data_IF_112666095058
#
_entry.id   IF_112666095058
#
_cell.length_a   1.000
_cell.length_b   1.000
_cell.length_c   1.000
_cell.angle_alpha   90.00
_cell.angle_beta   90.00
_cell.angle_gamma   90.00
#
_symmetry.space_group_name_H-M   'P 1'
#
loop_
_entity.id
_entity.type
_entity.pdbx_description
1 polymer ?
#
# COMPACT_ATOMS: atom_id res chain seq x y z
N UNK A 1 -4.89 -20.86 11.77
CA UNK A 1 -3.57 -19.91 12.67
C UNK A 1 -3.56 -18.65 12.14
N UNK A 2 -2.60 -17.98 12.21
CA UNK A 2 -2.28 -16.39 11.96
C UNK A 2 -1.07 -16.03 12.24
N UNK A 3 -0.17 -15.53 11.29
CA UNK A 3 1.31 -15.27 12.10
C UNK A 3 1.01 -13.68 12.89
N UNK A 4 1.69 -13.44 13.76
CA UNK A 4 1.71 -12.41 13.78
C UNK A 4 3.39 -12.20 14.86
N UNK A 5 3.25 -10.64 14.48
CA UNK A 5 4.40 -10.21 14.36
C UNK A 5 4.31 -8.61 14.99
N UNK A 6 4.40 -7.26 14.74
CA UNK A 6 4.20 -6.53 15.41
C UNK A 6 2.57 -6.10 15.94
N UNK A 7 1.65 -7.04 15.39
CA UNK A 7 0.26 -6.58 16.10
C UNK A 7 -0.52 -5.54 15.36
N UNK A 8 0.12 -4.20 14.95
CA UNK A 8 -0.67 -3.04 14.86
C UNK A 8 -1.50 -2.90 14.11
N UNK A 9 -2.14 -4.14 13.38
CA UNK A 9 -3.39 -4.40 12.98
C UNK A 9 -4.20 -5.86 13.27
N UNK A 10 -3.21 -6.60 13.61
CA UNK A 10 -4.29 -8.19 13.95
C UNK A 10 -4.73 -7.83 15.34
N UNK A 11 -4.29 -7.33 16.10
CA UNK A 11 -4.78 -7.24 17.68
C UNK A 11 -5.78 -6.55 17.47
N UNK A 12 -5.64 -5.40 16.65
CA UNK A 12 -7.02 -4.38 16.61
C UNK A 12 -8.26 -5.01 16.21
N UNK A 13 -8.12 -5.66 14.99
CA UNK A 13 -9.59 -6.96 14.05
C UNK A 13 -9.53 -7.90 15.40
N UNK A 14 -8.68 -8.35 15.76
CA UNK A 14 -8.85 -9.74 17.12
C UNK A 14 -10.30 -8.45 18.51
N UNK A 15 -9.75 -7.40 18.84
CA UNK A 15 -10.53 -6.78 19.42
C UNK A 15 -11.51 -6.70 19.24
N UNK A 16 -11.94 -6.11 18.21
CA UNK A 16 -13.03 -6.04 17.54
C UNK A 16 -13.83 -7.81 16.88
N UNK A 17 -13.20 -8.31 16.81
CA UNK A 17 -14.05 -9.86 16.61
C UNK A 17 -14.54 -9.63 15.54
N UNK A 18 -13.08 -9.19 14.49
CA UNK A 18 -13.27 -9.48 12.68
C UNK A 18 -12.18 -10.56 12.31
N UNK A 19 -11.28 -10.64 12.94
CA UNK A 19 -10.47 -11.76 12.94
C UNK A 19 -10.64 -12.36 14.44
N UNK A 20 -10.33 -13.66 14.37
CA UNK A 20 -10.84 -14.49 15.21
C UNK A 20 -9.84 -15.96 15.34
N UNK A 21 -8.47 -15.95 14.72
CA UNK A 21 -8.08 -17.03 14.96
C UNK A 21 -7.66 -17.96 16.16
N UNK A 22 -7.72 -19.27 15.67
CA UNK A 22 -8.17 -19.94 17.07
C UNK A 22 -6.63 -20.06 17.61
N UNK A 23 -5.18 -19.96 16.66
CA UNK A 23 -3.71 -20.30 16.50
C UNK A 23 -2.84 -19.16 16.51
N UNK A 24 -2.10 -18.05 17.20
CA UNK A 24 -1.40 -17.36 16.73
C UNK A 24 0.37 -18.00 16.63
N UNK A 25 0.86 -17.44 15.52
CA UNK A 25 1.94 -17.94 15.48
C UNK A 25 2.95 -16.73 15.68
N UNK A 26 3.81 -17.01 16.74
CA UNK A 26 4.58 -15.75 17.26
C UNK A 26 5.79 -15.54 16.04
N UNK A 27 6.16 -14.66 15.19
CA UNK A 27 7.36 -14.58 13.68
C UNK A 27 8.32 -13.97 14.27
N UNK A 28 8.54 -13.15 15.40
CA UNK A 28 9.59 -11.94 15.87
C UNK A 28 10.78 -12.63 16.30
N UNK A 29 10.75 -13.73 16.52
CA UNK A 29 12.44 -14.63 16.75
C UNK A 29 12.85 -15.35 15.81
N UNK A 30 12.29 -14.78 14.37
CA UNK A 30 12.92 -15.64 13.87
C UNK A 30 13.91 -15.03 12.66
N UNK A 31 14.45 -13.90 12.97
CA UNK A 31 15.77 -13.41 12.48
C UNK A 31 15.63 -12.94 10.65
N UNK A 32 14.26 -12.37 10.58
CA UNK A 32 14.16 -11.73 9.57
C UNK A 32 13.50 -10.52 9.68
N UNK A 33 14.65 -9.20 10.52
CA UNK A 33 14.96 -8.30 10.97
C UNK A 33 15.83 -7.49 10.58
N UNK A 34 16.50 -8.11 9.28
CA UNK A 34 18.04 -7.45 9.11
C UNK A 34 17.35 -6.59 7.16
N UNK A 35 18.54 -5.60 7.13
CA UNK A 35 18.55 -4.84 5.72
C UNK A 35 20.18 -5.06 4.98
N UNK A 36 19.69 -5.69 3.94
CA UNK A 36 21.09 -6.10 3.56
C UNK A 36 20.75 -5.93 1.72
N UNK A 37 22.11 -5.22 1.51
CA UNK A 37 22.53 -5.14 0.02
C UNK A 37 22.38 -6.12 -0.96
N UNK A 38 21.72 -6.13 -1.86
CA UNK A 38 21.44 -7.31 -2.90
C UNK A 38 23.14 -7.32 -4.28
N UNK A 39 23.39 -8.70 -4.30
CA UNK A 39 24.42 -8.77 -5.90
C UNK A 39 24.32 -7.80 -6.61
N UNK A 40 22.75 -7.89 -7.08
CA UNK A 40 22.35 -6.57 -8.49
C UNK A 40 22.20 -5.25 -7.94
N UNK A 41 22.81 -4.82 -6.82
CA UNK A 41 22.63 -3.43 -6.15
C UNK A 41 21.64 -2.71 -5.43
N UNK A 42 20.32 -3.35 -5.19
CA UNK A 42 19.55 -3.13 -4.11
C UNK A 42 19.55 -3.09 -3.15
N UNK A 43 18.53 -3.25 -2.41
CA UNK A 43 18.32 -3.91 -0.49
C UNK A 43 17.01 -5.26 -0.90
N UNK A 44 17.92 -5.69 0.05
CA UNK A 44 16.82 -6.57 0.62
C UNK A 44 16.41 -6.91 2.34
N UNK A 45 15.09 -6.48 2.47
CA UNK A 45 14.67 -5.89 3.47
C UNK A 45 14.04 -7.05 4.10
N UNK A 46 14.26 -7.42 5.48
CA UNK A 46 13.50 -8.55 5.80
C UNK A 46 11.89 -8.44 6.43
N UNK A 47 11.20 -8.99 6.50
CA UNK A 47 9.98 -9.20 6.44
C UNK A 47 9.67 -8.70 7.97
N UNK A 48 10.62 -8.51 9.03
CA UNK A 48 10.48 -8.08 10.63
C UNK A 48 11.38 -6.96 10.70
N UNK A 49 11.70 -6.33 9.60
CA UNK A 49 12.17 -4.89 9.96
C UNK A 49 11.19 -3.97 10.31
N UNK A 50 11.35 -3.40 11.58
CA UNK A 50 10.12 -2.46 12.10
C UNK A 50 10.46 -1.08 11.49
N UNK A 51 9.19 -0.49 11.01
CA UNK A 51 8.93 1.02 10.08
C UNK A 51 9.89 1.96 10.48
N UNK A 52 10.03 1.91 12.07
CA UNK A 52 11.10 3.13 12.03
C UNK A 52 12.52 2.94 11.57
N UNK A 53 13.24 1.59 11.95
CA UNK A 53 14.52 1.35 11.63
C UNK A 53 14.28 1.53 9.79
N UNK A 54 13.56 0.98 9.18
CA UNK A 54 13.24 1.30 7.72
C UNK A 54 13.61 2.63 6.87
N UNK A 55 12.83 3.45 7.68
CA UNK A 55 12.75 5.31 7.43
C UNK A 55 13.89 5.22 7.86
N UNK A 56 14.50 5.13 8.80
CA UNK A 56 15.89 5.53 9.70
C UNK A 56 17.35 5.24 9.02
N UNK A 57 16.88 3.91 8.15
CA UNK A 57 18.38 3.24 7.65
C UNK A 57 19.03 4.54 6.67
N UNK A 58 20.00 4.59 6.41
CA UNK A 58 20.75 5.63 6.35
C UNK A 58 20.85 5.21 4.72
N UNK A 59 21.21 3.93 3.79
CA UNK A 59 20.86 3.76 2.31
C UNK A 59 19.79 4.24 1.93
N UNK A 60 18.58 3.47 2.55
CA UNK A 60 16.80 4.06 2.44
C UNK A 60 16.71 5.57 2.37
N UNK A 61 17.04 6.37 3.59
CA UNK A 61 16.89 7.44 3.36
C UNK A 61 17.79 8.46 2.01
N UNK A 62 18.73 7.79 1.65
CA UNK A 62 19.72 8.23 0.44
C UNK A 62 19.13 7.82 -1.27
N UNK A 63 18.70 6.34 -1.21
CA UNK A 63 18.64 5.70 -2.34
C UNK A 63 17.12 6.22 -3.06
N UNK A 64 16.57 5.51 -1.49
CA UNK A 64 14.70 5.37 -1.60
C UNK A 64 14.23 6.23 -0.96
N UNK A 65 14.32 7.58 -0.47
CA UNK A 65 13.95 8.25 -0.43
C UNK A 65 12.24 8.25 -0.23
N UNK A 66 11.68 8.24 -1.44
CA UNK A 66 10.01 8.00 -1.55
C UNK A 66 9.44 7.08 -0.26
N UNK A 67 10.36 5.86 -0.12
CA UNK A 67 10.13 4.70 1.00
C UNK A 67 9.93 5.85 2.21
N UNK A 68 11.08 5.93 2.51
CA UNK A 68 11.46 6.79 3.90
C UNK A 68 10.15 7.74 4.32
N UNK A 69 9.94 8.64 3.14
CA UNK A 69 8.71 9.83 3.16
C UNK A 69 7.70 9.15 3.65
N UNK A 70 7.20 7.92 2.57
CA UNK A 70 5.99 7.28 2.71
C UNK A 70 5.62 6.65 4.06
N UNK A 71 6.87 5.82 4.59
CA UNK A 71 6.72 5.55 6.11
C UNK A 71 6.57 6.30 7.18
N UNK A 72 7.34 7.56 7.16
CA UNK A 72 7.04 8.74 7.96
C UNK A 72 5.45 9.70 8.03
N UNK A 73 4.70 9.34 6.61
CA UNK A 73 3.41 10.25 6.79
C UNK A 73 2.69 9.05 6.90
N UNK A 74 3.03 7.63 7.35
CA UNK A 74 2.04 6.75 7.89
C UNK A 74 1.95 6.74 9.52
N UNK A 75 0.79 5.91 10.18
CA UNK A 75 1.09 5.75 11.31
C UNK A 75 1.28 6.91 12.51
N UNK A 76 1.93 6.43 13.28
CA UNK A 76 2.37 7.67 14.48
C UNK A 76 3.27 6.62 14.88
N UNK A 77 4.33 7.27 15.59
CA UNK A 77 5.74 6.95 15.75
C UNK A 77 6.08 5.70 17.11
N UNK A 78 4.81 5.39 17.70
CA UNK A 78 4.74 4.92 18.26
C UNK A 78 4.32 2.96 17.82
N UNK A 79 3.39 3.43 16.62
CA UNK A 79 2.74 2.67 16.13
C UNK A 79 3.94 1.79 14.84
N UNK A 80 4.84 2.69 14.40
CA UNK A 80 5.85 2.62 13.68
C UNK A 80 7.28 1.65 14.23
N UNK A 81 7.02 1.83 15.21
CA UNK A 81 8.46 1.12 16.19
C UNK A 81 7.50 -0.54 16.54
N UNK A 82 6.50 -0.37 16.14
CA UNK A 82 6.02 -2.09 16.56
C UNK A 82 5.37 -2.73 15.07
N UNK A 83 5.16 -1.80 14.29
CA UNK A 83 5.04 -2.14 12.94
C UNK A 83 6.00 -2.56 11.85
N UNK A 84 5.97 -4.00 11.61
CA UNK A 84 6.79 -4.08 10.52
C UNK A 84 6.90 -4.59 9.00
N UNK A 85 7.25 -4.59 7.89
CA UNK A 85 7.82 -4.56 6.88
C UNK A 85 6.60 -5.32 5.85
N UNK A 86 6.46 -6.79 6.61
CA UNK A 86 5.89 -7.70 5.78
C UNK A 86 4.43 -7.36 6.64
N UNK A 87 4.17 -6.90 7.87
CA UNK A 87 2.77 -6.82 8.15
C UNK A 87 2.17 -5.52 7.97
N UNK A 88 3.14 -4.19 7.43
CA UNK A 88 2.36 -3.18 6.92
C UNK A 88 1.71 -3.61 5.65
N UNK A 89 2.28 -4.79 4.93
CA UNK A 89 1.85 -5.34 3.47
C UNK A 89 0.76 -5.77 3.38
N UNK A 90 0.51 -6.74 4.87
CA UNK A 90 -1.00 -7.04 4.87
C UNK A 90 -2.20 -6.58 6.02
N UNK A 91 -1.63 -5.27 5.83
CA UNK A 91 -2.73 -4.75 6.90
C UNK A 91 -3.93 -4.04 5.78
N UNK A 92 -5.23 -4.44 6.54
CA UNK A 92 -6.53 -4.52 6.16
C UNK A 92 -7.05 -3.35 5.71
N UNK A 93 -8.52 -3.08 4.90
CA UNK A 93 -8.95 -1.98 4.12
C UNK A 93 -9.28 -0.92 5.79
N UNK A 94 -9.31 0.09 5.92
CA UNK A 94 -10.12 0.91 6.98
C UNK A 94 -11.44 1.12 6.83
N UNK A 95 -12.40 0.22 5.82
CA UNK A 95 -13.80 0.82 5.50
C UNK A 95 -14.69 0.71 6.71
N UNK A 96 -14.98 1.62 7.15
CA UNK A 96 -16.53 1.22 8.24
C UNK A 96 -17.11 0.26 8.58
N UNK A 97 -17.31 -0.30 7.03
CA UNK A 97 -17.92 -1.47 7.15
C UNK A 97 -17.91 -2.79 7.48
N UNK A 98 -16.34 -2.26 7.22
CA UNK A 98 -15.63 -3.83 7.07
C UNK A 98 -15.40 -3.81 8.94
N UNK A 99 -15.23 -2.49 9.46
CA UNK A 99 -14.75 -2.78 11.07
C UNK A 99 -16.30 -2.70 11.64
N UNK A 100 -17.31 -2.52 11.57
CA UNK A 100 -18.82 -3.10 12.09
C UNK A 100 -19.45 -4.09 12.01
N UNK A 101 -19.10 -5.21 12.41
CA UNK A 101 -19.33 -6.51 12.65
C UNK A 101 -20.93 -6.77 12.20
N UNK A 102 -21.70 -5.60 12.65
CA UNK A 102 -23.29 -6.04 11.87
C UNK A 102 -24.04 -5.45 10.76
N UNK A 103 -22.85 -4.66 9.83
CA UNK A 103 -23.05 -4.66 8.41
C UNK A 103 -22.87 -5.75 7.66
N UNK A 104 -23.25 -5.92 6.10
CA UNK A 104 -22.94 -6.55 5.60
C UNK A 104 -21.23 -6.40 4.74
N UNK A 105 -20.22 -7.09 4.65
CA UNK A 105 -19.21 -7.17 4.17
C UNK A 105 -18.92 -8.01 3.60
N UNK A 106 -18.53 -8.26 2.04
CA UNK A 106 -18.01 -9.45 1.30
C UNK A 106 -17.04 -9.40 1.69
N UNK A 107 -16.07 -8.77 2.15
CA UNK A 107 -14.43 -8.86 2.26
C UNK A 107 -14.36 -9.11 4.05
N UNK A 108 -15.49 -9.19 5.06
CA UNK A 108 -15.10 -10.10 5.87
C UNK A 108 -16.19 -11.53 6.26
N UNK A 109 -17.63 -11.13 5.33
CA UNK A 109 -18.48 -12.74 5.31
C UNK A 109 -18.69 -12.78 3.60
N UNK A 110 -17.94 -13.35 2.99
CA UNK A 110 -18.14 -13.43 1.90
C UNK A 110 -19.76 -14.18 1.88
N UNK A 111 -20.60 -13.00 0.25
CA UNK A 111 -21.92 -13.13 -0.18
C UNK A 111 -23.12 -12.46 0.98
N UNK A 112 -22.41 -11.81 1.69
CA UNK A 112 -22.89 -10.47 2.88
C UNK A 112 -23.79 -9.96 2.23
N UNK A 113 -22.75 -9.34 0.92
CA UNK A 113 -23.29 -7.77 0.21
C UNK A 113 -22.14 -6.71 0.66
N UNK A 114 -21.87 -5.52 0.12
CA UNK A 114 -21.27 -4.65 0.65
C UNK A 114 -22.22 -3.09 1.01
N UNK A 115 -22.03 -2.55 1.97
CA UNK A 115 -23.08 -1.92 2.84
C UNK A 115 -22.06 -0.52 2.21
N UNK A 116 -20.79 -0.38 1.91
CA UNK A 116 -20.29 0.81 1.28
C UNK A 116 -20.55 1.38 0.16
N UNK A 117 -21.22 0.36 -1.05
CA UNK A 117 -22.04 0.48 -2.10
C UNK A 117 -23.60 0.75 -1.82
N UNK A 118 -23.87 2.46 -2.01
CA UNK A 118 -25.01 2.93 -1.81
C UNK A 118 -25.06 3.72 -0.20
N UNK A 119 -24.32 3.45 0.54
CA UNK A 119 -23.85 4.30 1.59
C UNK A 119 -22.74 5.19 1.78
N UNK A 120 -22.32 5.92 2.78
CA UNK A 120 -21.27 6.59 3.26
C UNK A 120 -20.14 6.09 2.43
N UNK A 121 -19.46 6.64 1.27
CA UNK A 121 -18.19 6.02 0.61
C UNK A 121 -17.22 7.36 0.20
N UNK A 122 -17.33 8.04 0.77
CA UNK A 122 -15.87 9.35 0.93
C UNK A 122 -14.65 8.82 1.08
N UNK A 123 -14.53 7.79 1.73
CA UNK A 123 -12.87 7.67 1.67
C UNK A 123 -12.77 6.40 1.01
N UNK A 124 -13.82 5.59 0.18
CA UNK A 124 -13.75 4.38 -0.50
C UNK A 124 -13.04 4.77 -2.14
N UNK A 125 -12.81 3.72 -2.66
CA UNK A 125 -11.81 3.43 -3.98
C UNK A 125 -12.94 3.87 -5.08
N UNK A 126 -11.88 4.75 -6.26
CA UNK A 126 -12.79 5.43 -7.09
C UNK A 126 -12.34 4.80 -8.46
N UNK A 127 -11.48 3.89 -8.29
CA UNK A 127 -11.08 2.91 -9.27
C UNK A 127 -10.48 1.52 -9.15
N UNK A 128 -10.96 0.49 -10.14
CA UNK A 128 -10.27 -0.70 -9.75
C UNK A 128 -11.48 -1.44 -8.33
N UNK A 129 -12.14 -0.94 -7.92
CA UNK A 129 -13.39 -1.26 -7.26
C UNK A 129 -14.29 -2.70 -8.31
N UNK A 130 -15.24 -2.87 -7.40
CA UNK A 130 -16.03 -4.10 -8.13
C UNK A 130 -17.36 -4.01 -7.55
N UNK A 131 -18.67 -4.97 -8.19
CA UNK A 131 -19.86 -5.11 -7.74
C UNK A 131 -19.88 -5.38 -5.85
N UNK A 132 -19.00 -6.48 -5.70
CA UNK A 132 -18.83 -6.66 -4.45
C UNK A 132 -17.74 -6.10 -3.17
N UNK A 133 -17.25 -4.88 -3.54
CA UNK A 133 -16.66 -4.17 -2.81
C UNK A 133 -15.73 -2.87 -3.50
N UNK A 134 -15.69 -1.97 -2.58
CA UNK A 134 -14.97 -0.34 -3.31
C UNK A 134 -14.24 0.05 -2.08
N UNK A 135 -13.65 -1.23 -1.48
CA UNK A 135 -12.73 -0.95 -0.58
C UNK A 135 -11.47 -0.03 -1.02
N UNK A 136 -10.54 0.82 -0.13
CA UNK A 136 -9.27 0.93 -0.52
C UNK A 136 -8.39 0.30 0.39
N UNK A 137 -6.92 -0.23 -0.28
CA UNK A 137 -5.66 -0.66 0.13
C UNK A 137 -5.05 0.74 1.00
N UNK A 138 -4.70 1.27 2.36
CA UNK A 138 -4.38 1.89 3.54
C UNK A 138 -2.82 2.15 3.30
N UNK A 139 -2.25 1.32 3.02
CA UNK A 139 -0.46 1.37 3.53
C UNK A 139 0.29 2.56 2.08
N UNK A 140 0.86 3.61 3.29
CA UNK A 140 1.49 4.24 2.35
C UNK A 140 2.57 3.63 1.75
N UNK A 141 3.68 2.83 2.83
CA UNK A 141 4.64 2.02 2.31
C UNK A 141 4.07 1.58 0.98
N UNK A 142 3.03 0.64 0.79
CA UNK A 142 2.67 -0.49 -0.29
C UNK A 142 2.76 0.48 -1.40
N UNK A 143 2.44 2.02 -1.14
CA UNK A 143 2.65 2.64 -2.41
C UNK A 143 3.87 3.70 -3.22
N UNK A 144 4.83 3.50 -2.54
CA UNK A 144 6.08 3.61 -2.53
C UNK A 144 7.37 2.58 -2.70
N UNK A 145 6.91 1.08 -2.62
CA UNK A 145 6.76 -0.22 -3.08
C UNK A 145 6.78 -0.30 -4.35
N UNK A 146 5.64 0.08 -5.10
CA UNK A 146 4.99 0.14 -6.42
C UNK A 146 5.77 0.57 -7.25
N UNK A 147 5.80 1.95 -6.59
CA UNK A 147 6.75 3.17 -7.76
C UNK A 147 8.31 2.75 -7.93
N UNK A 148 8.78 1.83 -7.07
CA UNK A 148 9.96 1.25 -6.76
C UNK A 148 10.29 0.25 -7.03
N UNK A 149 9.19 -0.67 -8.21
CA UNK A 149 9.37 -1.72 -8.50
C UNK A 149 9.72 -3.07 -7.49
N UNK A 150 9.22 -2.95 -6.29
CA UNK A 150 9.63 -4.15 -5.28
C UNK A 150 8.84 -5.55 -5.64
N UNK A 151 9.64 -5.97 -4.65
CA UNK A 151 9.00 -7.70 -4.84
C UNK A 151 9.34 -7.83 -3.66
N UNK A 152 8.11 -9.00 -3.82
CA UNK A 152 7.82 -9.55 -2.00
C UNK A 152 8.22 -11.21 -2.01
N UNK A 153 9.25 -11.10 -1.16
CA UNK A 153 9.76 -12.71 -1.03
C UNK A 153 9.33 -13.63 -0.10
N UNK A 154 8.68 -15.11 -0.30
CA UNK A 154 7.84 -15.55 0.36
C UNK A 154 7.85 -17.00 0.43
N UNK A 155 7.85 -18.02 1.18
CA UNK A 155 7.86 -19.53 1.73
C UNK A 155 6.50 -20.07 2.18
N UNK A 156 6.16 -21.14 1.36
CA UNK A 156 5.19 -21.97 1.87
C UNK A 156 5.57 -22.95 2.91
N UNK A 157 4.51 -23.36 3.03
CA UNK A 157 4.43 -24.59 4.33
C UNK A 157 5.45 -25.53 4.10
N UNK A 158 5.21 -25.92 2.56
CA UNK A 158 6.14 -27.02 2.09
C UNK A 158 7.70 -26.41 1.87
N UNK A 159 8.04 -25.43 1.85
CA UNK A 159 9.17 -24.84 2.24
C UNK A 159 10.08 -24.37 0.99
N UNK A 160 9.00 -24.65 -0.67
CA UNK A 160 9.38 -23.71 -1.12
C UNK A 160 9.22 -21.96 -1.49
N UNK A 161 9.75 -21.59 -2.16
CA UNK A 161 10.13 -20.00 -1.52
C UNK A 161 9.41 -19.44 -2.72
N UNK A 162 9.02 -18.15 -2.84
CA UNK A 162 8.19 -17.40 -3.99
C UNK A 162 8.94 -16.06 -3.82
N UNK A 163 8.58 -15.45 -5.39
CA UNK A 163 9.44 -14.14 -5.41
C UNK A 163 8.09 -13.59 -6.23
N UNK A 164 7.45 -12.64 -5.76
CA UNK A 164 5.87 -11.68 -5.95
C UNK A 164 6.25 -10.18 -6.52
N UNK A 165 6.30 -9.94 -7.80
CA UNK A 165 6.25 -8.91 -8.11
C UNK A 165 5.13 -7.70 -7.06
N UNK A 166 5.62 -6.51 -6.54
CA UNK A 166 4.20 -5.64 -5.77
C UNK A 166 3.49 -5.65 -6.63
N UNK A 167 3.42 -5.38 -7.88
CA UNK A 167 2.31 -5.28 -9.05
C UNK A 167 0.82 -6.32 -8.50
N UNK A 168 1.89 -7.46 -8.35
CA UNK A 168 0.77 -8.64 -7.98
C UNK A 168 0.43 -8.77 -6.86
N UNK A 169 1.39 -8.32 -6.30
CA UNK A 169 0.70 -8.87 -5.08
C UNK A 169 -0.06 -8.49 -4.03
N UNK A 170 -0.73 -7.47 -3.91
CA UNK A 170 -2.22 -6.92 -3.91
C UNK A 170 -3.35 -7.29 -5.05
N UNK A 171 -4.54 -7.97 -4.31
CA UNK A 171 -5.50 -8.34 -5.64
C UNK A 171 -6.50 -7.12 -5.59
N UNK A 172 -7.12 -6.69 -7.35
CA UNK A 172 -8.70 -6.26 -7.03
C UNK A 172 -9.41 -6.95 -6.54
N UNK A 173 -10.49 -6.54 -5.96
CA UNK A 173 -11.87 -7.22 -5.32
C UNK A 173 -12.03 -8.38 -6.10
N UNK A 174 -12.72 -7.93 -7.74
CA UNK A 174 -13.21 -9.16 -8.18
C UNK A 174 -14.70 -9.35 -7.67
N UNK A 175 -14.67 -10.63 -7.69
CA UNK A 175 -16.15 -11.35 -7.13
C UNK A 175 -15.50 -11.98 -5.70
N UNK A 176 -14.03 -11.74 -5.54
CA UNK A 176 -13.48 -12.54 -4.23
C UNK A 176 -12.90 -11.50 -3.48
N UNK A 177 -13.66 -10.37 -2.76
CA UNK A 177 -12.77 -9.15 -2.01
C UNK A 177 -11.91 -9.99 -0.76
N UNK A 178 -12.45 -10.83 -0.31
CA UNK A 178 -12.06 -11.39 1.35
C UNK A 178 -10.94 -12.39 0.65
N UNK A 179 -10.01 -12.15 -0.55
CA UNK A 179 -8.71 -12.60 -0.91
C UNK A 179 -7.71 -11.22 -1.47
N UNK A 180 -7.09 -10.66 -0.43
CA UNK A 180 -6.54 -9.69 -0.78
C UNK A 180 -5.02 -9.43 -1.19
N UNK A 181 -4.53 -10.37 -0.74
CA UNK A 181 -3.15 -10.69 -1.92
C UNK A 181 -3.17 -12.15 -2.63
N UNK A 182 -1.79 -12.25 -3.51
CA UNK A 182 -1.19 -13.53 -3.69
C UNK A 182 -0.79 -14.54 -3.01
N UNK A 183 -1.07 -14.08 -2.03
CA UNK A 183 -0.39 -15.36 -0.52
C UNK A 183 -1.47 -16.59 -1.01
N UNK A 184 -0.87 -17.49 -0.59
CA UNK A 184 -1.18 -18.89 -0.28
C UNK A 184 -1.35 -19.17 1.18
N UNK A 185 -2.71 -20.01 1.77
CA UNK A 185 -3.10 -20.34 3.37
C UNK A 185 -1.60 -20.65 3.79
N UNK A 186 -0.98 -20.38 5.07
CA UNK A 186 0.04 -20.54 5.62
C UNK A 186 1.45 -19.98 4.92
N UNK A 187 1.42 -19.20 3.72
CA UNK A 187 2.78 -18.65 3.18
C UNK A 187 3.24 -17.40 3.84
N UNK A 188 4.38 -17.30 4.47
CA UNK A 188 5.28 -16.20 5.01
C UNK A 188 5.91 -15.29 4.22
N UNK A 189 5.35 -14.05 4.35
CA UNK A 189 6.68 -13.26 4.02
C UNK A 189 7.58 -13.12 4.59
N UNK A 190 8.84 -12.87 3.70
CA UNK A 190 10.34 -13.26 4.60
C UNK A 190 10.78 -12.14 4.30
N UNK A 191 10.75 -11.59 3.23
CA UNK A 191 11.68 -10.15 2.96
C UNK A 191 10.30 -9.64 1.56
N UNK A 192 11.49 -8.32 1.18
CA UNK A 192 10.58 -7.17 0.51
C UNK A 192 12.20 -6.92 -0.23
N UNK A 193 12.56 -6.95 -1.60
CA UNK A 193 13.79 -6.59 -2.49
C UNK A 193 13.23 -5.49 -3.46
N UNK A 194 14.23 -4.67 -3.01
CA UNK A 194 14.58 -3.25 -3.74
C UNK A 194 15.02 -3.55 -4.72
N UNK A 195 15.18 -3.26 -5.88
CA UNK A 195 16.58 -2.97 -7.60
C UNK A 195 17.17 -1.78 -6.74
N UNK A 196 18.08 -1.95 -7.96
CA UNK A 196 19.09 -0.90 -7.91
C UNK A 196 18.66 0.60 -7.79
N UNK A 197 19.24 1.54 -7.21
CA UNK A 197 18.37 2.71 -7.43
C UNK A 197 18.20 3.72 -8.42
N UNK A 198 17.12 3.81 -9.10
CA UNK A 198 16.76 4.59 -10.05
C UNK A 198 17.56 6.06 -10.10
N UNK A 199 17.72 6.68 -8.61
CA UNK A 199 18.12 8.05 -9.14
C UNK A 199 17.19 8.98 -9.34
N UNK A 200 16.81 10.20 -9.57
CA UNK A 200 16.27 11.38 -9.98
C UNK A 200 15.77 12.12 -8.75
N UNK A 201 14.38 12.64 -8.75
CA UNK A 201 14.12 13.42 -7.49
C UNK A 201 12.68 11.98 -6.38
N UNK A 202 12.96 11.88 -5.15
CA UNK A 202 11.95 11.03 -4.74
C UNK A 202 10.75 11.97 -4.02
N UNK A 203 9.41 11.70 -4.17
CA UNK A 203 8.53 12.74 -3.85
C UNK A 203 7.44 11.66 -3.20
N UNK A 204 7.01 12.65 -2.03
CA UNK A 204 5.69 11.61 -1.58
C UNK A 204 4.74 12.33 -0.58
N UNK A 205 3.85 12.72 -1.29
CA UNK A 205 2.86 13.64 -0.80
C UNK A 205 1.18 12.62 -0.35
N UNK A 206 0.98 13.25 0.74
CA UNK A 206 -0.48 12.53 1.15
C UNK A 206 -1.08 13.50 1.60
N UNK A 207 -2.47 13.48 0.94
CA UNK A 207 -3.84 14.72 1.59
C UNK A 207 -4.70 13.61 2.00
N UNK A 208 -4.97 14.13 3.74
CA UNK A 208 -5.38 13.55 4.66
C UNK A 208 -6.48 14.49 4.97
N UNK A 209 -8.09 13.83 5.88
CA UNK A 209 -8.89 15.03 6.76
C UNK A 209 -8.07 15.64 7.87
N UNK A 210 -7.11 15.45 8.57
CA UNK A 210 -6.48 15.88 9.61
C UNK A 210 -5.02 16.15 9.41
N UNK A 211 -3.95 16.38 9.94
CA UNK A 211 -2.22 16.69 9.81
C UNK A 211 -1.79 15.56 10.32
N UNK A 212 -2.00 14.77 11.14
CA UNK A 212 -1.34 13.72 11.09
C UNK A 212 -2.27 12.50 11.93
N UNK A 213 -1.97 11.58 11.99
CA UNK A 213 -2.54 10.07 12.24
C UNK A 213 -3.88 9.97 11.79
N UNK A 214 -3.66 9.66 10.09
CA UNK A 214 -4.59 9.11 9.33
C UNK A 214 -4.92 9.02 8.07
N UNK A 215 -5.11 8.51 7.43
CA UNK A 215 -5.52 7.64 6.44
C UNK A 215 -5.41 8.60 4.91
N UNK A 216 -4.78 8.10 3.86
CA UNK A 216 -4.56 8.82 2.63
C UNK A 216 -6.04 9.07 2.26
N UNK A 217 -6.94 10.05 2.00
CA UNK A 217 -7.99 10.56 0.90
C UNK A 217 -7.77 10.38 -0.63
N UNK A 218 -5.91 10.86 -1.05
CA UNK A 218 -5.09 10.48 -2.19
C UNK A 218 -3.62 10.65 -1.42
N UNK A 219 -2.89 10.10 -2.42
CA UNK A 219 -1.46 9.95 -1.63
C UNK A 219 -0.94 9.55 -3.36
N UNK A 220 0.10 10.32 -3.64
CA UNK A 220 1.34 10.14 -4.73
C UNK A 220 2.68 9.75 -4.51
N UNK A 221 3.21 9.17 -4.94
CA UNK A 221 4.24 8.94 -4.56
C UNK A 221 5.03 8.56 -6.00
N UNK A 222 5.92 9.59 -6.10
CA UNK A 222 6.66 9.62 -7.73
C UNK A 222 8.31 9.50 -7.48
N UNK A 223 8.58 9.54 -8.22
CA UNK A 223 10.33 9.55 -8.79
C UNK A 223 10.77 10.56 -9.70
N UNK A 224 11.15 11.73 -10.07
CA UNK A 224 11.27 11.74 -11.44
C UNK A 224 12.55 12.49 -11.64
N UNK A 225 12.94 11.85 -13.41
CA UNK A 225 14.35 12.72 -13.82
C UNK A 225 14.29 13.82 -14.22
N UNK A 226 15.89 14.10 -14.54
CA UNK A 226 15.96 15.45 -14.79
C UNK A 226 15.75 15.73 -15.90
N UNK A 227 15.16 15.07 -16.98
CA UNK A 227 14.25 15.06 -18.39
C UNK A 227 12.85 15.43 -18.06
N UNK A 228 12.66 14.78 -17.35
CA UNK A 228 11.01 15.32 -16.62
C UNK A 228 10.30 13.63 -16.74
N UNK A 229 10.94 12.56 -17.13
CA UNK A 229 10.43 11.22 -17.32
C UNK A 229 10.22 11.10 -15.83
N UNK A 230 9.69 9.33 -15.80
CA UNK A 230 9.66 9.18 -14.23
C UNK A 230 8.93 8.30 -13.99
N UNK A 231 8.32 7.78 -12.85
CA UNK A 231 7.23 6.87 -12.34
C UNK A 231 6.45 7.28 -11.46
N UNK A 232 5.28 6.92 -11.13
CA UNK A 232 4.44 7.70 -10.38
C UNK A 232 3.08 6.59 -10.19
N UNK A 233 3.07 6.70 -8.68
CA UNK A 233 1.41 5.58 -8.06
C UNK A 233 0.97 6.67 -7.59
N UNK A 234 -0.29 6.07 -7.38
CA UNK A 234 -1.08 6.50 -6.32
C UNK A 234 -1.86 5.69 -5.25
N UNK A 235 -2.03 6.42 -4.07
CA UNK A 235 -2.76 5.37 -2.62
C UNK A 235 -4.35 6.02 -2.64
N UNK A 236 -4.82 5.74 -1.67
CA UNK A 236 -6.55 5.68 -1.53
C UNK A 236 -7.21 6.20 -2.44
N UNK A 237 -7.15 5.33 -3.67
CA UNK A 237 -7.86 5.49 -4.84
C UNK A 237 -8.22 4.23 -5.02
N UNK A 238 -8.02 3.02 -4.67
CA UNK A 238 -8.11 1.62 -4.82
C UNK A 238 -8.06 1.08 -4.13
N UNK A 239 -8.24 -0.59 -4.46
CA UNK A 239 -7.97 -1.97 -3.60
C UNK A 239 -6.58 -2.52 -3.19
N UNK A 240 -5.69 -1.53 -4.36
CA UNK A 240 -3.98 -1.92 -4.58
C UNK A 240 -3.48 -0.19 -4.53
N UNK A 241 -2.18 -0.20 -4.13
CA UNK A 241 -1.30 0.86 -4.82
C UNK A 241 -1.74 0.72 -6.40
N UNK A 242 -1.59 1.96 -6.79
CA UNK A 242 -2.27 2.12 -8.45
C UNK A 242 -1.11 2.82 -9.24
N UNK A 243 -1.18 2.28 -9.78
CA UNK A 243 -0.25 2.28 -11.04
C UNK A 243 -0.21 1.45 -12.32
N UNK A 244 -0.21 2.77 -13.56
CA UNK A 244 -0.23 2.36 -14.89
C UNK A 244 0.82 2.96 -15.43
N UNK A 245 1.82 1.99 -16.01
CA UNK A 245 3.25 2.44 -16.13
C UNK A 245 2.91 3.29 -17.63
N UNK A 246 2.03 2.61 -18.49
CA UNK A 246 1.64 3.57 -19.94
C UNK A 246 1.58 4.99 -19.92
N UNK A 247 0.62 5.54 -18.34
CA UNK A 247 0.50 6.70 -17.74
C UNK A 247 1.51 7.68 -17.75
N UNK A 248 3.18 6.70 -17.48
CA UNK A 248 4.28 7.64 -17.13
C UNK A 248 4.53 8.35 -18.12
N UNK A 249 4.35 7.80 -19.45
CA UNK A 249 4.75 8.66 -21.15
C UNK A 249 4.33 10.03 -21.23
N UNK A 250 3.21 10.23 -19.93
CA UNK A 250 2.45 11.53 -20.10
C UNK A 250 2.93 12.58 -19.21
N UNK A 251 4.40 12.29 -18.18
CA UNK A 251 4.90 13.11 -17.50
C UNK A 251 5.45 14.16 -17.81
N UNK A 252 5.99 14.10 -19.05
CA UNK A 252 6.50 15.36 -19.28
C UNK A 252 5.77 16.43 -20.03
N UNK A 253 4.58 15.52 -20.23
CA UNK A 253 3.11 16.61 -20.66
C UNK A 253 2.90 17.08 -19.46
N UNK A 254 2.66 16.64 -18.24
CA UNK A 254 2.38 17.30 -16.86
C UNK A 254 1.23 16.50 -16.48
N UNK A 255 0.76 17.14 -15.13
CA UNK A 255 -0.07 16.19 -14.16
C UNK A 255 -1.73 15.92 -14.93
N UNK A 256 -2.02 16.28 -15.74
CA UNK A 256 -3.05 16.21 -16.09
C UNK A 256 -3.39 15.27 -17.39
N UNK A 257 -2.38 15.16 -18.04
CA UNK A 257 -1.66 13.98 -19.09
C UNK A 257 -1.99 12.60 -18.37
N UNK A 258 -1.01 12.54 -17.27
CA UNK A 258 -0.51 11.38 -16.40
C UNK A 258 -1.69 10.99 -15.74
N UNK A 259 -2.86 12.09 -15.12
CA UNK A 259 -3.97 11.67 -14.41
C UNK A 259 -4.86 11.40 -14.99
N UNK A 260 -5.09 11.70 -16.61
CA UNK A 260 -6.15 11.28 -17.37
C UNK A 260 -6.37 9.68 -17.90
N UNK A 261 -4.71 9.26 -17.73
CA UNK A 261 -4.71 8.19 -18.67
C UNK A 261 -4.71 7.12 -16.75
N UNK A 262 -4.07 7.51 -15.70
CA UNK A 262 -3.98 6.73 -14.17
C UNK A 262 -5.25 6.44 -13.87
N UNK A 263 -6.46 7.57 -14.09
CA UNK A 263 -7.91 7.48 -13.70
C UNK A 263 -9.00 7.32 -15.04
N UNK A 264 -7.98 6.75 -16.11
CA UNK A 264 -9.03 6.32 -16.67
C UNK A 264 -10.12 4.91 -16.65
N UNK A 265 -11.37 4.87 -16.68
CA UNK A 265 -12.46 3.49 -16.37
C UNK A 265 -12.34 4.24 -15.03
N UNK A 266 -12.26 5.09 -14.08
CA UNK A 266 -12.84 5.58 -12.90
C UNK A 266 -14.19 5.62 -12.73
N UNK A 267 -14.71 4.84 -11.46
CA UNK A 267 -16.48 4.76 -11.52
C UNK A 267 -16.30 5.59 -9.97
N UNK A 268 -16.20 6.94 -9.74
CA UNK A 268 -16.49 7.02 -8.35
C UNK A 268 -18.18 7.42 -7.91
N UNK A 269 -18.69 7.10 -6.39
CA UNK A 269 -19.37 7.51 -6.24
C UNK A 269 -19.99 9.03 -5.98
N UNK A 270 -20.89 9.12 -5.84
CA UNK A 270 -20.95 11.19 -5.43
C UNK A 270 -20.73 11.09 -4.41
N UNK A 271 -20.33 10.94 -3.23
CA UNK A 271 -19.72 11.45 -2.34
C UNK A 271 -18.03 11.25 -2.41
N UNK A 272 -17.05 10.62 -3.26
CA UNK A 272 -16.16 10.43 -3.73
C UNK A 272 -15.70 10.72 -4.69
N UNK A 273 -16.20 11.60 -5.69
CA UNK A 273 -15.71 12.36 -7.00
C UNK A 273 -15.07 12.84 -6.69
N UNK A 274 -14.60 14.39 -5.70
CA UNK A 274 -13.58 14.73 -5.30
C UNK A 274 -12.25 14.35 -5.78
N UNK A 275 -12.01 13.05 -5.41
CA UNK A 275 -10.76 11.86 -5.38
C UNK A 275 -9.94 12.33 -6.80
N UNK A 276 -10.81 12.05 -7.46
CA UNK A 276 -10.67 12.62 -9.37
C UNK A 276 -9.81 13.88 -9.86
N UNK A 277 -10.33 14.92 -9.28
CA UNK A 277 -9.60 16.28 -9.17
C UNK A 277 -8.43 16.87 -8.01
N UNK A 278 -8.71 15.92 -7.13
CA UNK A 278 -7.50 16.01 -5.93
C UNK A 278 -6.31 14.80 -6.08
N UNK A 279 -6.78 13.94 -6.95
CA UNK A 279 -5.65 13.50 -7.10
C UNK A 279 -4.50 13.79 -8.24
N UNK A 280 -5.21 14.78 -9.34
CA UNK A 280 -4.77 15.60 -10.23
C UNK A 280 -4.09 16.83 -9.69
N UNK A 281 -4.39 17.27 -8.65
CA UNK A 281 -3.91 18.65 -7.74
C UNK A 281 -2.75 18.01 -7.64
N UNK A 282 -2.89 16.99 -6.57
CA UNK A 282 -2.00 15.87 -5.69
C UNK A 282 -0.34 15.76 -6.48
N UNK A 283 -0.76 14.91 -7.77
CA UNK A 283 0.32 14.88 -8.76
C UNK A 283 0.76 16.01 -9.16
N UNK A 284 0.37 16.98 -9.78
CA UNK A 284 0.26 18.49 -9.94
C UNK A 284 1.74 18.96 -8.58
N UNK A 285 0.90 18.88 -7.95
CA UNK A 285 2.11 19.40 -6.52
C UNK A 285 3.37 18.81 -6.16
N UNK A 286 2.90 17.13 -6.77
CA UNK A 286 4.45 16.29 -6.32
C UNK A 286 5.27 16.86 -7.28
N UNK A 287 4.74 16.93 -8.56
CA UNK A 287 5.52 17.07 -9.69
C UNK A 287 6.29 18.47 -9.66
N UNK A 288 5.74 19.18 -9.16
CA UNK A 288 5.90 20.83 -9.32
C UNK A 288 7.27 20.70 -8.05
N UNK A 289 7.27 19.95 -6.81
CA UNK A 289 7.80 20.02 -5.45
C UNK A 289 9.44 18.88 -6.44
N UNK A 290 8.99 18.37 -7.26
CA UNK A 290 10.37 17.65 -7.68
C UNK A 290 11.05 17.98 -8.85
N UNK A 291 10.81 19.55 -9.41
CA UNK A 291 11.19 20.01 -10.00
C UNK A 291 12.06 20.98 -9.79
N UNK A 292 11.93 21.75 -8.05
CA UNK A 292 12.21 22.74 -7.41
C UNK A 292 13.15 22.24 -6.78
#
# INVERSE_FOLDING_TARGET
>A
AKFIAGGTNLLDLMKLQIETPVHLVDVNGIGLDTIEPTPQGGLRIGALVRNSDLAAHPRVRRDYGVLTRALVAGASGQLRNMATTGGNLLQRTRCPYFYDTHMPCNKRQPGSGCSAIGGFSRQHAVIGGSADCIATHPSDMAVALRVLDATVETVRPDGVARVIPIADFHRLPGSTPHIETALQPGELITSVSLPAPVGGTHVYRKVRDRASYAFALVSVAAIVQRDGSGRVALGGVAHKPWRVEAAEAGMRQGARAVADRLLDGARPTHENAFKLPLAERTLAAALSQARS
#
